data_IF_060275717335
#
_entry.id   IF_060275717335
#
_cell.length_a   1.000
_cell.length_b   1.000
_cell.length_c   1.000
_cell.angle_alpha   90.00
_cell.angle_beta   90.00
_cell.angle_gamma   90.00
#
_symmetry.space_group_name_H-M   'P 1'
#
loop_
_entity.id
_entity.type
_entity.pdbx_description
1 polymer ?
#
# COMPACT_ATOMS: atom_id res chain seq x y z
N UNK A 1 -36.29 -1.57 12.00
CA UNK A 1 -36.68 -3.15 11.34
C UNK A 1 -36.83 -4.35 12.86
N UNK A 2 -37.28 -5.36 12.29
CA UNK A 2 -37.50 -5.95 13.74
C UNK A 2 -36.08 -6.17 14.20
N UNK A 3 -35.87 -6.62 15.49
CA UNK A 3 -34.76 -6.56 16.46
C UNK A 3 -33.67 -5.06 16.49
N UNK A 4 -33.98 -4.39 16.26
CA UNK A 4 -33.03 -3.73 16.61
C UNK A 4 -32.69 -2.77 17.51
N UNK A 5 -31.36 -3.05 17.79
CA UNK A 5 -31.11 -2.44 19.40
C UNK A 5 -31.53 -3.03 20.56
N UNK A 6 -32.17 -4.38 20.31
CA UNK A 6 -32.66 -5.45 20.83
C UNK A 6 -32.00 -5.38 22.77
N UNK A 7 -30.77 -6.13 22.76
CA UNK A 7 -29.87 -5.74 23.81
C UNK A 7 -29.67 -4.71 24.00
N UNK A 8 -29.98 -3.57 24.09
CA UNK A 8 -28.86 -2.05 24.27
C UNK A 8 -29.86 -1.88 25.77
N UNK A 9 -29.21 -1.59 26.88
CA UNK A 9 -28.96 -1.56 28.03
C UNK A 9 -28.69 0.20 28.06
N UNK A 10 -27.07 0.21 28.06
CA UNK A 10 -26.55 1.50 28.51
C UNK A 10 -25.98 2.33 27.17
N UNK A 11 -25.88 1.75 25.97
CA UNK A 11 -25.40 2.18 25.13
C UNK A 11 -26.35 3.58 24.20
N UNK A 12 -25.16 4.59 24.08
CA UNK A 12 -26.55 6.02 23.58
C UNK A 12 -25.79 6.16 22.27
N UNK A 13 -26.83 7.28 21.79
CA UNK A 13 -26.63 7.73 20.10
C UNK A 13 -25.91 6.71 18.90
N UNK A 14 -26.94 5.94 19.12
CA UNK A 14 -26.52 4.80 18.22
C UNK A 14 -27.79 4.93 16.99
N UNK A 15 -27.28 4.60 15.73
CA UNK A 15 -28.60 4.92 14.67
C UNK A 15 -28.56 3.35 14.58
N UNK A 16 -29.39 2.78 14.27
CA UNK A 16 -29.64 0.89 13.35
C UNK A 16 -30.81 1.12 12.70
N UNK A 17 -30.56 0.87 10.95
CA UNK A 17 -31.74 1.01 10.31
C UNK A 17 -31.63 -0.57 9.65
N UNK A 18 -32.20 -1.54 9.85
CA UNK A 18 -32.27 -3.36 8.88
C UNK A 18 -32.86 -3.80 10.22
N UNK A 19 -32.88 -5.45 10.06
CA UNK A 19 -33.51 -6.13 10.76
C UNK A 19 -32.11 -6.83 11.28
N UNK A 20 -32.33 -6.43 13.14
CA UNK A 20 -30.87 -6.90 13.92
C UNK A 20 -30.24 -6.66 13.54
N UNK A 21 -29.93 -5.19 12.97
CA UNK A 21 -28.42 -4.23 12.97
C UNK A 21 -28.56 -3.55 14.65
N UNK A 22 -27.67 -3.95 15.32
CA UNK A 22 -27.10 -3.59 16.39
C UNK A 22 -27.45 -4.31 17.45
N UNK A 23 -27.98 -5.86 17.13
CA UNK A 23 -28.67 -6.53 18.01
C UNK A 23 -28.34 -7.01 19.43
N UNK A 24 -26.89 -7.30 19.38
CA UNK A 24 -26.13 -7.44 20.58
C UNK A 24 -25.66 -6.66 21.26
N UNK A 25 -25.64 -4.86 21.15
CA UNK A 25 -25.36 -3.42 21.66
C UNK A 25 -25.61 -3.69 23.52
N UNK A 26 -24.87 -3.92 24.19
CA UNK A 26 -24.79 -3.79 25.29
C UNK A 26 -24.19 -2.43 25.72
N UNK A 27 -23.25 -1.99 25.92
CA UNK A 27 -22.84 -0.76 26.26
C UNK A 27 -22.32 0.23 25.01
N UNK A 28 -22.18 -0.23 24.44
CA UNK A 28 -21.21 0.73 23.11
C UNK A 28 -22.17 1.75 22.25
N UNK A 29 -21.44 3.19 22.29
CA UNK A 29 -22.34 4.63 22.03
C UNK A 29 -21.62 4.82 20.70
N UNK A 30 -22.03 5.73 19.73
CA UNK A 30 -22.01 6.39 18.64
C UNK A 30 -21.76 5.35 17.64
N UNK A 31 -22.82 4.44 17.79
CA UNK A 31 -22.64 3.87 16.19
C UNK A 31 -23.53 3.66 15.14
N UNK A 32 -23.46 3.17 14.46
CA UNK A 32 -24.41 3.79 12.82
C UNK A 32 -24.11 2.28 11.98
N UNK A 33 -25.21 1.91 12.24
CA UNK A 33 -25.51 0.54 11.43
C UNK A 33 -26.79 0.59 10.53
N UNK A 34 -26.39 0.32 8.82
CA UNK A 34 -27.85 0.40 8.39
C UNK A 34 -27.64 -0.68 7.45
N UNK A 35 -28.25 -1.93 7.49
CA UNK A 35 -28.13 -2.94 7.12
C UNK A 35 -28.60 -4.25 7.79
N UNK A 36 -29.10 -5.04 7.02
CA UNK A 36 -29.70 -6.33 7.83
C UNK A 36 -28.22 -7.18 8.14
N UNK A 37 -28.54 -7.58 9.63
CA UNK A 37 -27.24 -7.86 10.30
C UNK A 37 -26.29 -6.94 10.52
N UNK A 38 -26.14 -5.57 9.65
CA UNK A 38 -25.06 -4.53 10.37
C UNK A 38 -24.48 -4.40 11.67
N UNK A 39 -23.45 -5.16 12.29
CA UNK A 39 -22.58 -4.29 13.39
C UNK A 39 -23.68 -5.50 14.78
N UNK A 40 -23.95 -6.57 13.90
CA UNK A 40 -25.08 -8.00 14.73
C UNK A 40 -24.22 -7.81 15.95
N UNK A 41 -23.16 -8.16 16.30
CA UNK A 41 -22.57 -8.72 17.87
C UNK A 41 -21.71 -7.81 18.41
N UNK A 42 -21.48 -6.67 18.20
CA UNK A 42 -20.91 -5.32 18.63
C UNK A 42 -21.36 -5.64 20.02
N UNK A 43 -20.69 -5.64 20.86
CA UNK A 43 -21.64 -5.94 22.37
C UNK A 43 -21.06 -4.12 23.29
N UNK A 44 -19.45 -3.66 22.53
CA UNK A 44 -19.03 -2.62 23.37
C UNK A 44 -18.06 -2.05 22.24
N UNK A 45 -18.41 -2.29 21.64
CA UNK A 45 -17.33 -1.41 20.23
C UNK A 45 -17.96 0.18 20.18
N UNK A 46 -16.94 1.64 20.01
CA UNK A 46 -17.32 2.87 20.15
C UNK A 46 -17.09 3.25 18.38
N UNK A 47 -17.64 4.04 18.09
CA UNK A 47 -17.73 4.98 17.05
C UNK A 47 -17.49 4.27 15.92
N UNK A 48 -18.10 3.17 15.99
CA UNK A 48 -18.05 2.27 14.44
C UNK A 48 -19.30 2.44 13.48
N UNK A 49 -18.76 2.90 12.26
CA UNK A 49 -19.94 3.17 11.03
C UNK A 49 -19.91 1.92 10.30
N UNK A 50 -21.21 0.94 10.20
CA UNK A 50 -21.26 -0.58 9.34
C UNK A 50 -22.58 0.19 8.24
N UNK A 51 -22.21 -0.09 6.85
CA UNK A 51 -23.52 0.34 5.85
C UNK A 51 -23.13 -1.03 5.27
N UNK A 52 -24.29 -1.92 5.08
CA UNK A 52 -24.38 -3.00 4.13
C UNK A 52 -24.47 -3.84 4.82
N UNK A 53 -25.50 -5.15 4.09
CA UNK A 53 -26.08 -6.25 4.79
C UNK A 53 -24.44 -7.29 5.48
N UNK A 54 -25.02 -7.71 7.00
CA UNK A 54 -23.72 -8.15 7.97
C UNK A 54 -22.30 -7.22 7.70
N UNK A 55 -22.30 -6.05 7.44
CA UNK A 55 -21.21 -5.27 7.86
C UNK A 55 -20.88 -4.99 9.23
N UNK A 56 -19.19 -5.05 9.41
CA UNK A 56 -18.81 -4.93 10.69
C UNK A 56 -19.50 -6.42 11.83
N UNK A 57 -19.86 -7.62 10.69
CA UNK A 57 -21.26 -8.25 11.67
C UNK A 57 -20.32 -9.02 12.71
N UNK A 58 -19.24 -9.23 13.18
CA UNK A 58 -18.59 -10.26 13.99
C UNK A 58 -17.94 -8.96 14.99
N UNK A 59 -18.12 -7.76 14.72
CA UNK A 59 -17.22 -6.66 15.75
C UNK A 59 -17.88 -7.22 17.45
N UNK A 60 -16.87 -7.31 18.17
CA UNK A 60 -17.60 -7.54 19.55
C UNK A 60 -16.91 -6.37 20.45
N UNK A 61 -15.40 -5.79 20.26
CA UNK A 61 -15.18 -4.69 21.23
C UNK A 61 -14.08 -3.58 20.31
N UNK A 62 -14.16 -3.73 18.92
CA UNK A 62 -13.14 -3.15 18.18
C UNK A 62 -14.13 -1.66 17.92
N UNK A 63 -13.02 -0.68 17.92
CA UNK A 63 -13.73 0.81 17.82
C UNK A 63 -12.80 1.37 16.88
N UNK A 64 -14.01 2.15 16.41
CA UNK A 64 -13.37 3.38 15.38
C UNK A 64 -12.95 2.54 14.14
N UNK A 65 -14.07 1.67 13.72
CA UNK A 65 -14.33 0.94 12.54
C UNK A 65 -14.97 1.00 11.50
N UNK A 66 -14.83 1.73 9.91
CA UNK A 66 -15.58 1.99 8.97
C UNK A 66 -15.88 0.90 7.98
N UNK A 67 -17.02 0.58 7.84
CA UNK A 67 -17.33 -0.49 6.95
C UNK A 67 -18.47 -0.26 6.03
N UNK A 68 -18.19 -0.54 4.77
CA UNK A 68 -19.43 -0.23 3.63
C UNK A 68 -18.96 -0.68 2.06
N UNK A 69 -20.51 -2.12 2.30
CA UNK A 69 -20.39 -2.81 1.72
C UNK A 69 -21.04 -4.08 2.42
N UNK A 70 -21.61 -5.00 1.17
CA UNK A 70 -21.94 -6.71 1.53
C UNK A 70 -21.23 -7.12 2.35
N UNK A 71 -20.89 -7.37 3.54
CA UNK A 71 -20.07 -8.59 4.24
C UNK A 71 -18.55 -7.66 4.66
N UNK A 72 -18.62 -6.18 4.07
CA UNK A 72 -17.16 -5.45 4.69
C UNK A 72 -16.92 -5.26 5.91
N UNK A 73 -15.76 -6.14 6.25
CA UNK A 73 -14.66 -6.29 7.50
C UNK A 73 -15.84 -7.21 8.33
N UNK A 74 -16.21 -8.63 7.50
CA UNK A 74 -17.32 -9.05 8.61
C UNK A 74 -17.00 -9.62 9.50
N UNK A 75 -15.46 -10.47 9.08
CA UNK A 75 -14.61 -10.72 9.86
C UNK A 75 -14.06 -9.96 11.41
N UNK A 76 -14.08 -8.77 11.34
CA UNK A 76 -13.58 -7.83 12.66
C UNK A 76 -14.03 -8.07 13.94
N UNK A 77 -13.49 -8.47 14.81
CA UNK A 77 -14.39 -9.06 16.79
C UNK A 77 -13.70 -7.95 16.99
N UNK A 78 -12.23 -7.38 16.94
CA UNK A 78 -11.25 -6.59 18.03
C UNK A 78 -10.62 -5.69 17.64
N UNK A 79 -10.41 -6.21 16.00
CA UNK A 79 -9.78 -4.72 15.24
C UNK A 79 -10.21 -3.68 15.44
N UNK A 80 -9.09 -2.74 15.46
CA UNK A 80 -10.01 -1.15 16.07
C UNK A 80 -9.32 -0.27 14.68
N UNK A 81 -9.92 1.00 14.13
CA UNK A 81 -9.41 2.02 13.34
C UNK A 81 -9.30 1.10 12.32
N UNK A 82 -10.08 0.55 11.52
CA UNK A 82 -9.79 -0.05 10.41
C UNK A 82 -10.89 0.80 9.37
N UNK A 83 -10.37 0.89 7.83
CA UNK A 83 -11.67 1.35 6.75
C UNK A 83 -11.35 0.64 5.88
N UNK A 84 -12.68 -0.13 5.40
CA UNK A 84 -13.16 -1.40 5.28
C UNK A 84 -14.20 -1.16 4.11
N UNK A 85 -13.71 -0.90 2.53
CA UNK A 85 -14.72 -0.54 1.62
C UNK A 85 -14.85 -1.67 1.07
N UNK A 86 -16.30 -2.35 0.23
CA UNK A 86 -16.27 -3.14 -0.74
C UNK A 86 -16.44 -4.05 -0.58
N UNK A 87 -17.76 -4.96 -1.38
CA UNK A 87 -17.99 -5.96 -1.21
C UNK A 87 -17.71 -7.32 -1.23
N UNK A 88 -17.43 -8.12 0.15
CA UNK A 88 -16.76 -8.92 0.83
C UNK A 88 -15.28 -8.72 1.09
N UNK A 89 -14.83 -6.80 1.50
CA UNK A 89 -13.59 -6.74 1.52
C UNK A 89 -13.23 -6.95 3.14
N UNK A 90 -11.99 -7.68 3.49
CA UNK A 90 -11.65 -8.14 4.79
C UNK A 90 -10.27 -7.17 5.55
N UNK A 91 -10.30 -7.29 6.44
CA UNK A 91 -8.83 -7.26 7.33
C UNK A 91 -7.99 -8.33 6.65
N UNK A 92 -6.75 -8.34 6.75
CA UNK A 92 -5.74 -9.04 6.91
C UNK A 92 -6.46 -10.51 8.58
N UNK A 93 -6.63 -9.82 9.02
CA UNK A 93 -7.01 -10.74 10.51
C UNK A 93 -8.09 -10.23 11.38
N UNK A 94 -8.90 -10.81 12.65
CA UNK A 94 -9.90 -10.20 13.07
C UNK A 94 -9.31 -9.39 14.37
N UNK A 95 -8.24 -9.70 14.57
CA UNK A 95 -8.22 -8.57 15.40
C UNK A 95 -7.00 -7.32 14.96
N UNK A 96 -6.83 -7.73 13.65
CA UNK A 96 -6.20 -6.49 12.91
C UNK A 96 -6.37 -4.67 12.63
N UNK A 97 -5.49 -3.83 13.24
CA UNK A 97 -6.01 -2.72 13.85
C UNK A 97 -5.67 -1.49 12.65
N UNK A 98 -5.63 -0.59 12.48
CA UNK A 98 -5.27 0.61 11.63
C UNK A 98 -4.92 0.12 9.60
N UNK A 99 -6.07 -0.47 9.39
CA UNK A 99 -6.10 -0.54 7.78
C UNK A 99 -7.12 0.01 7.35
N UNK A 100 -6.36 0.32 5.87
CA UNK A 100 -7.49 0.91 5.13
C UNK A 100 -7.69 -0.22 4.11
N UNK A 101 -8.91 -1.22 3.58
CA UNK A 101 -8.58 -1.53 2.91
C UNK A 101 -10.21 -1.67 1.65
N UNK A 102 -9.32 -1.36 0.39
CA UNK A 102 -10.56 -0.27 -0.30
C UNK A 102 -10.43 -1.51 -2.02
N UNK A 103 -11.74 -1.76 -2.32
CA UNK A 103 -12.15 -2.85 -3.04
C UNK A 103 -12.76 -4.15 -2.92
N UNK A 104 -13.37 -4.48 -4.02
CA UNK A 104 -14.48 -5.50 -4.35
C UNK A 104 -13.43 -6.81 -3.98
N UNK A 105 -13.56 -8.18 -2.66
CA UNK A 105 -12.66 -8.96 -2.30
C UNK A 105 -11.49 -8.73 -1.90
N UNK A 106 -11.13 -7.35 -1.39
CA UNK A 106 -9.60 -7.16 -0.85
C UNK A 106 -9.64 -7.44 0.27
N UNK A 107 -8.14 -7.95 0.87
CA UNK A 107 -7.73 -8.37 2.04
C UNK A 107 -6.81 -7.71 2.60
N UNK A 108 -6.80 -6.66 3.69
CA UNK A 108 -5.72 -6.38 4.41
C UNK A 108 -4.59 -7.70 4.55
N UNK A 109 -3.67 -6.64 4.30
CA UNK A 109 -2.03 -7.28 4.71
C UNK A 109 -1.37 -7.58 5.81
N UNK A 110 -1.77 -6.32 6.68
CA UNK A 110 -0.84 -6.01 7.85
C UNK A 110 -1.45 -4.53 8.73
N UNK A 111 -1.44 -4.92 10.23
CA UNK A 111 -1.37 -3.66 10.58
C UNK A 111 -0.62 -2.55 10.21
N UNK A 112 -1.83 -1.10 9.89
CA UNK A 112 -1.31 0.27 9.80
C UNK A 112 -0.74 0.14 8.03
N UNK A 113 -1.58 -0.68 7.43
CA UNK A 113 -1.54 -0.97 6.30
C UNK A 113 -2.36 -0.40 4.85
N UNK A 114 -2.35 0.31 3.75
CA UNK A 114 -3.42 0.28 2.69
C UNK A 114 -3.51 -0.60 1.75
N UNK A 115 -4.67 -1.29 1.19
CA UNK A 115 -4.74 -2.04 0.32
C UNK A 115 -5.90 -1.26 -0.85
N UNK A 116 -5.37 -1.61 -1.96
CA UNK A 116 -6.23 -1.02 -2.83
C UNK A 116 -6.38 -1.89 -3.83
N UNK A 117 -7.38 -2.92 -3.60
CA UNK A 117 -7.68 -3.54 -5.11
C UNK A 117 -7.14 -5.36 -4.54
N UNK A 118 -7.57 -5.74 -5.12
CA UNK A 118 -7.50 -7.49 -5.29
C UNK A 118 -6.08 -8.07 -6.26
N UNK A 119 -6.23 -9.08 -6.17
CA UNK A 119 -5.48 -9.31 -7.31
C UNK A 119 -5.92 -9.33 -9.11
N UNK A 120 -7.06 -8.89 -8.94
CA UNK A 120 -7.37 -8.80 -10.64
C UNK A 120 -7.58 -7.11 -10.77
N UNK A 121 -6.89 -6.42 -9.95
CA UNK A 121 -6.72 -4.57 -10.05
C UNK A 121 -5.46 -4.81 -11.32
N UNK A 122 -5.51 -4.00 -12.38
CA UNK A 122 -4.37 -4.15 -13.25
C UNK A 122 -3.57 -2.91 -13.20
N UNK A 123 -4.65 -1.66 -12.91
CA UNK A 123 -3.77 -0.16 -12.45
C UNK A 123 -4.28 0.42 -11.74
N UNK A 124 -3.75 1.26 -11.36
CA UNK A 124 -4.25 2.15 -9.47
C UNK A 124 -3.45 3.26 -10.58
N UNK A 125 -4.55 4.01 -10.76
CA UNK A 125 -4.23 6.23 -11.43
C UNK A 125 -4.30 6.79 -10.11
N UNK A 126 -3.06 7.53 -9.90
CA UNK A 126 -3.37 8.68 -8.86
C UNK A 126 -4.07 10.16 -9.57
N UNK A 127 -3.73 10.24 -10.82
CA UNK A 127 -4.44 11.23 -11.39
C UNK A 127 -4.87 10.67 -13.00
N UNK A 128 -5.40 11.33 -13.25
CA UNK A 128 -6.00 11.28 -14.97
C UNK A 128 -5.25 12.00 -15.89
N UNK A 129 -4.92 13.44 -15.94
CA UNK A 129 -5.03 14.23 -16.90
C UNK A 129 -3.78 15.20 -16.05
N UNK A 130 -3.71 15.40 -14.91
CA UNK A 130 -2.95 16.46 -14.48
C UNK A 130 -1.42 15.83 -13.93
N UNK A 131 -1.08 14.66 -13.99
CA UNK A 131 0.29 14.10 -12.77
C UNK A 131 -0.78 14.16 -11.28
N UNK A 132 0.38 13.05 -10.68
CA UNK A 132 0.24 12.77 -9.37
C UNK A 132 2.00 12.98 -8.67
N UNK A 133 1.65 13.87 -7.41
CA UNK A 133 3.19 14.03 -6.51
C UNK A 133 2.67 12.79 -5.48
N UNK A 134 3.51 11.27 -5.48
CA UNK A 134 3.54 10.85 -4.29
C UNK A 134 4.35 10.98 -3.19
N UNK A 135 3.69 12.03 -2.29
CA UNK A 135 5.11 12.12 -0.57
C UNK A 135 4.88 10.69 -0.21
N UNK A 136 5.88 9.83 0.25
CA UNK A 136 6.75 8.88 0.20
C UNK A 136 8.21 8.87 1.09
N UNK A 137 8.57 8.36 2.40
CA UNK A 137 9.66 7.93 2.26
C UNK A 137 10.89 7.25 1.54
N UNK A 138 9.68 6.04 1.04
CA UNK A 138 10.50 5.50 -0.08
C UNK A 138 9.30 4.66 -1.18
N UNK A 139 9.76 4.34 -2.15
CA UNK A 139 8.72 3.60 -3.11
C UNK A 139 9.36 2.32 -3.70
N UNK A 140 9.45 1.05 -3.41
CA UNK A 140 9.54 -0.33 -3.50
C UNK A 140 8.81 -0.47 -5.18
N UNK A 141 9.30 -0.56 -6.05
CA UNK A 141 8.98 -1.14 -7.34
C UNK A 141 9.94 -2.59 -7.62
N UNK A 142 9.98 -3.51 -7.67
CA UNK A 142 9.72 -4.68 -7.86
C UNK A 142 8.60 -5.20 -8.97
N UNK A 143 9.21 -6.26 -9.71
CA UNK A 143 8.95 -7.26 -10.68
C UNK A 143 8.79 -6.76 -12.18
N UNK A 144 9.70 -5.98 -13.02
CA UNK A 144 10.06 -5.64 -14.15
C UNK A 144 9.44 -4.45 -14.57
N UNK A 145 8.84 -3.29 -13.38
CA UNK A 145 8.54 -2.30 -13.30
C UNK A 145 9.56 -1.51 -14.41
N UNK A 146 8.96 -0.53 -15.55
CA UNK A 146 9.45 0.60 -15.96
C UNK A 146 8.99 1.60 -15.81
N UNK A 147 9.66 2.89 -15.35
CA UNK A 147 9.84 4.45 -14.84
C UNK A 147 10.53 5.52 -16.26
N UNK A 148 9.39 5.58 -17.11
CA UNK A 148 10.06 6.86 -18.11
C UNK A 148 10.50 8.13 -17.73
N UNK A 149 10.48 8.32 -16.39
CA UNK A 149 11.02 9.46 -16.14
C UNK A 149 11.23 9.73 -14.56
N UNK A 150 12.18 9.31 -14.49
CA UNK A 150 12.60 9.79 -12.74
C UNK A 150 13.80 10.95 -13.03
N UNK A 151 13.27 11.86 -11.94
CA UNK A 151 14.24 13.24 -11.19
C UNK A 151 14.37 12.73 -10.28
N UNK A 152 15.84 11.88 -10.10
CA UNK A 152 16.84 12.07 -8.74
C UNK A 152 17.32 13.49 -8.64
N UNK A 153 17.14 13.53 -6.96
CA UNK A 153 17.99 14.39 -6.67
C UNK A 153 19.61 14.01 -6.02
N UNK A 154 19.70 13.27 -5.19
CA UNK A 154 20.80 12.19 -4.94
C UNK A 154 20.31 11.08 -4.47
N UNK A 155 20.97 9.66 -5.52
CA UNK A 155 21.03 8.27 -5.68
C UNK A 155 21.64 7.62 -4.13
N UNK A 156 21.28 7.39 -3.05
CA UNK A 156 22.26 6.55 -1.97
C UNK A 156 21.90 5.38 -2.60
N UNK A 157 22.70 4.31 -2.96
CA UNK A 157 22.67 2.73 -3.38
C UNK A 157 22.85 2.30 -2.00
N UNK A 158 22.51 1.87 -1.34
CA UNK A 158 23.20 0.93 -0.05
C UNK A 158 22.71 -0.97 -0.41
N UNK A 159 23.68 -1.52 -0.38
CA UNK A 159 23.49 -2.94 -0.83
C UNK A 159 24.38 -3.43 -0.19
N UNK A 160 24.00 -4.57 0.20
CA UNK A 160 25.08 -5.55 1.70
C UNK A 160 25.93 -6.15 0.87
N UNK A 161 25.84 -6.48 -0.12
CA UNK A 161 26.48 -6.97 -1.25
C UNK A 161 26.64 -6.62 -2.87
N UNK A 162 28.31 -6.81 -3.02
CA UNK A 162 28.75 -6.22 -4.42
C UNK A 162 27.78 -6.24 -5.62
N UNK A 163 26.18 -5.66 -5.87
CA UNK A 163 25.53 -5.18 -6.77
C UNK A 163 25.55 -3.97 -7.52
N UNK A 164 25.83 -4.31 -8.92
CA UNK A 164 26.36 -3.36 -10.50
C UNK A 164 25.12 -2.96 -10.52
N UNK A 165 25.26 -1.07 -10.35
CA UNK A 165 24.14 -0.37 -10.98
C UNK A 165 23.92 -0.70 -12.23
N UNK A 166 23.09 -1.82 -12.59
CA UNK A 166 22.95 -2.76 -14.28
C UNK A 166 22.12 -1.53 -15.10
N UNK A 167 22.20 -1.18 -16.09
CA UNK A 167 21.92 -0.07 -17.38
C UNK A 167 21.69 -1.50 -18.52
N UNK A 168 20.18 -1.91 -18.66
CA UNK A 168 19.92 -2.90 -19.42
C UNK A 168 19.19 -1.96 -20.64
N UNK A 169 19.56 -2.64 -21.83
CA UNK A 169 18.47 -2.30 -23.03
C UNK A 169 18.91 -0.97 -24.05
N UNK A 170 20.09 -0.46 -23.51
CA UNK A 170 20.98 0.71 -23.88
C UNK A 170 21.08 0.29 -25.79
N UNK A 171 20.24 1.20 -26.32
CA UNK A 171 20.20 1.67 -27.58
C UNK A 171 21.50 2.19 -28.08
N UNK A 172 21.68 2.43 -29.89
CA UNK A 172 22.67 3.15 -30.31
C UNK A 172 22.84 4.84 -30.13
N UNK A 173 21.20 5.04 -29.62
CA UNK A 173 20.75 6.43 -29.04
C UNK A 173 20.68 6.68 -27.54
N UNK A 174 21.00 5.45 -27.11
CA UNK A 174 20.44 5.98 -25.57
C UNK A 174 22.18 6.29 -24.64
N UNK A 175 22.10 7.36 -24.23
CA UNK A 175 23.52 8.19 -23.29
C UNK A 175 22.98 8.02 -22.13
N UNK A 176 24.21 6.91 -21.33
CA UNK A 176 24.34 6.19 -20.20
C UNK A 176 25.98 7.25 -19.70
N UNK A 177 25.26 8.10 -18.56
CA UNK A 177 26.24 8.51 -18.63
C UNK A 177 26.43 8.58 -16.54
N UNK A 178 27.75 7.94 -15.84
CA UNK A 178 27.80 7.47 -14.58
C UNK A 178 29.38 8.55 -13.98
N UNK A 179 28.58 9.32 -13.18
CA UNK A 179 29.89 10.58 -12.70
C UNK A 179 29.96 10.06 -11.36
N UNK A 180 31.54 10.09 -10.88
CA UNK A 180 31.85 9.39 -9.72
C UNK A 180 32.64 10.14 -9.04
N UNK A 181 32.71 10.68 -8.01
CA UNK A 181 33.25 11.58 -6.72
C UNK A 181 34.90 11.09 -6.83
N UNK A 182 35.59 11.99 -7.03
CA UNK A 182 37.37 11.62 -6.65
C UNK A 182 36.95 11.34 -5.19
N UNK A 183 37.91 9.64 -4.48
CA UNK A 183 37.84 9.49 -3.21
C UNK A 183 37.33 8.49 -2.94
N UNK A 184 36.54 7.64 -3.89
CA UNK A 184 36.13 6.22 -4.21
C UNK A 184 37.51 5.05 -4.75
N UNK A 185 38.66 5.08 -3.88
CA UNK A 185 39.51 3.82 -4.35
C UNK A 185 38.89 2.51 -4.87
N UNK A 186 39.07 2.26 -6.25
CA UNK A 186 38.74 1.18 -6.66
C UNK A 186 37.78 0.64 -7.24
N UNK A 187 36.72 1.65 -8.15
CA UNK A 187 35.94 1.68 -8.84
C UNK A 187 35.68 0.88 -10.46
N UNK A 188 35.24 -0.25 -10.69
CA UNK A 188 35.33 -0.94 -11.56
C UNK A 188 34.20 -0.33 -12.46
N UNK A 189 34.38 0.59 -13.65
CA UNK A 189 33.27 0.62 -14.98
C UNK A 189 33.30 -0.68 -15.70
N UNK A 190 32.32 -1.35 -15.67
CA UNK A 190 32.04 -2.39 -16.89
C UNK A 190 31.27 -1.68 -17.99
N UNK A 191 31.74 -1.44 -19.36
CA UNK A 191 30.47 -0.84 -20.00
C UNK A 191 30.43 -1.95 -21.27
N UNK A 192 29.11 -2.46 -21.86
CA UNK A 192 29.15 -3.31 -22.96
C UNK A 192 28.94 -2.91 -23.91
N UNK A 193 29.84 -2.50 -24.93
CA UNK A 193 29.21 -1.59 -26.24
C UNK A 193 29.26 -2.88 -27.70
N UNK A 194 28.49 -2.11 -28.46
CA UNK A 194 28.41 -2.79 -29.83
C UNK A 194 29.39 -2.58 -30.43
N UNK A 195 29.91 -3.21 -31.55
CA UNK A 195 31.24 -3.18 -32.38
C UNK A 195 31.39 -2.02 -33.42
N UNK A 196 30.61 -1.37 -33.31
CA UNK A 196 30.72 0.08 -33.87
C UNK A 196 31.06 1.13 -33.40
N UNK A 197 30.92 1.36 -32.09
CA UNK A 197 30.30 3.12 -31.28
C UNK A 197 31.71 3.14 -30.50
N UNK A 198 31.38 4.64 -30.73
CA UNK A 198 32.91 5.02 -29.57
C UNK A 198 32.44 5.21 -28.45
N UNK A 199 32.89 5.01 -27.50
CA UNK A 199 32.67 5.21 -25.61
C UNK A 199 33.35 7.01 -25.16
N UNK A 200 32.65 7.72 -25.04
CA UNK A 200 33.41 8.87 -24.09
C UNK A 200 33.26 8.76 -22.96
N UNK A 201 34.42 8.57 -22.09
CA UNK A 201 34.44 8.53 -20.58
C UNK A 201 35.01 9.41 -20.06
N UNK A 202 34.40 10.53 -19.40
CA UNK A 202 34.64 11.61 -18.74
C UNK A 202 35.46 11.59 -17.51
N UNK A 203 36.96 11.88 -16.65
CA UNK A 203 36.89 11.61 -15.65
C UNK A 203 37.40 13.24 -15.27
N UNK A 204 36.38 13.08 -14.20
CA UNK A 204 36.18 14.57 -13.59
C UNK A 204 37.53 14.38 -12.11
N UNK A 205 38.38 14.86 -12.30
CA UNK A 205 39.61 15.08 -10.93
C UNK A 205 41.03 14.16 -11.32
N UNK A 206 41.61 15.09 -10.51
CA UNK A 206 43.09 14.62 -10.37
C UNK A 206 43.50 12.87 -10.35
N UNK A 207 43.80 12.14 -11.32
CA UNK A 207 44.05 10.68 -11.11
C UNK A 207 44.75 10.43 -10.47
N UNK A 208 44.41 10.14 -9.24
CA UNK A 208 44.92 8.94 -8.69
C UNK A 208 44.91 7.27 -8.66
N UNK A 209 46.21 7.45 -8.78
CA UNK A 209 46.92 5.84 -9.33
C UNK A 209 45.68 4.20 -8.96
N UNK A 210 44.75 4.67 -9.43
CA UNK A 210 43.73 3.54 -9.16
C UNK A 210 42.42 3.39 -9.94
N UNK A 211 42.26 3.80 -11.35
CA UNK A 211 41.17 3.21 -11.81
C UNK A 211 41.59 2.35 -12.50
N UNK A 212 41.09 1.22 -12.99
CA UNK A 212 41.12 0.46 -13.62
C UNK A 212 39.87 -0.03 -14.45
N UNK A 213 40.22 0.31 -16.19
CA UNK A 213 38.73 0.41 -17.22
C UNK A 213 38.70 -1.03 -18.09
N UNK A 214 37.87 -1.82 -17.79
CA UNK A 214 37.88 -2.60 -18.79
C UNK A 214 36.71 -2.68 -19.88
N UNK A 215 36.76 -2.17 -21.21
CA UNK A 215 36.12 -2.32 -22.14
C UNK A 215 36.02 -3.68 -22.48
N UNK A 216 34.59 -4.01 -22.78
CA UNK A 216 34.31 -5.38 -23.62
C UNK A 216 33.58 -5.11 -24.99
N UNK A 217 34.34 -5.27 -25.97
CA UNK A 217 33.99 -4.86 -27.55
C UNK A 217 33.33 -6.35 -27.57
N UNK A 218 32.12 -6.43 -28.36
CA UNK A 218 31.60 -7.79 -28.87
C UNK A 218 31.09 -7.13 -30.27
#
# INVERSE_FOLDING_TARGET
GAYTLYSNTTGAYNTAIGSRALQENIAATENTAVGYYALRLNTSGDYNTASGSRALYSNTTGDNNTALGYRAGNVITTGSNNTIIGYDADPSANNSSNQIVIGKGATGQGNNYAVIGNADVTRVYAAQDAGATVYAGGINLSGGTTVSAVKFGTVTMSTSDSQAFTVSGVTSSSIVTASFKSGDNGRYIKTVVPSTDTITITLDGAANNGVIMYIIIN
#
